data_IF_906167802268
#
_entry.id   IF_906167802268
#
_cell.length_a   1.000
_cell.length_b   1.000
_cell.length_c   1.000
_cell.angle_alpha   90.00
_cell.angle_beta   90.00
_cell.angle_gamma   90.00
#
_symmetry.space_group_name_H-M   'P 1'
#
loop_
_entity.id
_entity.type
_entity.pdbx_description
1 polymer ?
#
# COMPACT_ATOMS: atom_id res chain seq x y z
N UNK A 1 2.49 17.24 -13.20
CA UNK A 1 1.68 17.89 -11.94
C UNK A 1 1.75 19.19 -12.32
N UNK A 2 2.59 20.35 -12.43
CA UNK A 2 2.57 21.39 -12.88
C UNK A 2 1.97 22.11 -14.00
N UNK A 3 2.50 21.68 -15.22
CA UNK A 3 1.82 22.13 -16.32
C UNK A 3 0.44 21.77 -16.65
N UNK A 4 -0.13 20.88 -15.62
CA UNK A 4 -2.08 21.08 -15.82
C UNK A 4 -2.80 22.08 -14.65
N UNK A 5 -1.38 21.97 -13.68
CA UNK A 5 -1.62 23.15 -13.15
C UNK A 5 -1.84 24.54 -13.09
N UNK A 6 -0.48 25.25 -13.84
CA UNK A 6 -0.61 26.39 -15.24
C UNK A 6 -1.43 26.40 -16.11
N UNK A 7 -2.13 25.27 -16.29
CA UNK A 7 -3.37 25.46 -17.67
C UNK A 7 -4.59 25.61 -17.35
N UNK A 8 -4.52 24.82 -15.97
CA UNK A 8 -6.23 25.38 -15.55
C UNK A 8 -5.79 26.51 -14.91
N UNK A 9 -5.22 27.10 -14.20
CA UNK A 9 -5.47 28.70 -13.49
C UNK A 9 -4.90 29.30 -14.87
N UNK A 10 -4.60 29.47 -16.11
CA UNK A 10 -4.96 30.26 -17.14
C UNK A 10 -6.38 30.44 -17.46
N UNK A 11 -6.99 29.27 -17.23
CA UNK A 11 -8.48 28.76 -17.90
C UNK A 11 -9.20 29.44 -17.17
N UNK A 12 -8.74 29.34 -15.84
CA UNK A 12 -10.00 30.31 -14.47
C UNK A 12 -9.00 31.22 -14.53
N UNK A 13 -8.16 31.79 -14.90
CA UNK A 13 -7.78 33.71 -14.88
C UNK A 13 -8.57 34.42 -15.96
N UNK A 14 -9.02 33.59 -17.06
CA UNK A 14 -9.63 34.04 -18.22
C UNK A 14 -10.88 34.18 -17.94
N UNK A 15 -11.87 33.70 -16.92
CA UNK A 15 -13.00 33.16 -16.81
C UNK A 15 -13.85 34.32 -15.14
N UNK A 16 -12.99 34.04 -14.20
CA UNK A 16 -13.01 34.46 -13.24
C UNK A 16 -11.96 35.83 -12.26
N UNK A 17 -11.07 35.60 -13.16
CA UNK A 17 -10.35 36.82 -12.61
C UNK A 17 -8.82 36.16 -11.57
N UNK A 18 -7.70 36.36 -11.41
CA UNK A 18 -6.79 36.47 -11.06
C UNK A 18 -6.85 35.61 -9.39
N UNK A 19 -7.43 36.28 -8.61
CA UNK A 19 -7.85 35.88 -7.19
C UNK A 19 -8.83 34.43 -7.13
N UNK A 20 -9.35 34.58 -7.99
CA UNK A 20 -10.46 33.12 -7.60
C UNK A 20 -9.67 31.88 -8.19
N UNK A 21 -9.47 32.68 -9.51
CA UNK A 21 -8.33 31.33 -10.25
C UNK A 21 -7.23 30.77 -9.12
N UNK A 22 -6.88 31.41 -8.33
CA UNK A 22 -5.71 31.01 -7.93
C UNK A 22 -6.02 30.30 -6.47
N UNK A 23 -7.20 30.80 -5.76
CA UNK A 23 -8.10 29.97 -4.63
C UNK A 23 -8.53 28.73 -4.93
N UNK A 24 -9.17 28.43 -6.64
CA UNK A 24 -9.46 27.45 -6.80
C UNK A 24 -8.54 26.34 -7.31
N UNK A 25 -7.65 26.63 -7.98
CA UNK A 25 -6.49 25.57 -8.32
C UNK A 25 -5.57 25.32 -6.44
N UNK A 26 -5.34 26.05 -5.62
CA UNK A 26 -4.76 25.92 -4.33
C UNK A 26 -6.00 24.83 -3.84
N UNK A 27 -7.43 24.80 -3.68
CA UNK A 27 -8.39 24.19 -3.22
C UNK A 27 -8.07 22.76 -4.07
N UNK A 28 -8.25 22.94 -5.74
CA UNK A 28 -8.33 21.49 -6.25
C UNK A 28 -6.77 20.96 -5.92
N UNK A 29 -5.16 21.16 -5.44
CA UNK A 29 -4.36 20.81 -5.42
C UNK A 29 -4.56 20.05 -3.96
N UNK A 30 -4.96 21.17 -2.91
CA UNK A 30 -5.58 20.42 -1.87
C UNK A 30 -6.25 19.24 -1.57
N UNK A 31 -7.09 19.39 -2.32
CA UNK A 31 -7.93 18.03 -2.23
C UNK A 31 -7.48 16.85 -2.71
N UNK A 32 -6.74 17.21 -4.25
CA UNK A 32 -6.09 16.05 -4.86
C UNK A 32 -4.86 15.50 -4.51
N UNK A 33 -4.25 16.11 -3.56
CA UNK A 33 -3.02 15.53 -2.57
C UNK A 33 -3.71 14.50 -1.33
N UNK A 34 -4.80 15.16 -0.82
CA UNK A 34 -5.74 14.69 0.19
C UNK A 34 -6.27 13.41 -0.07
N UNK A 35 -6.60 13.31 -1.78
CA UNK A 35 -7.23 12.12 -2.07
C UNK A 35 -6.34 11.34 -2.72
N UNK A 36 -4.85 11.64 -3.00
CA UNK A 36 -3.73 10.42 -3.66
C UNK A 36 -3.15 9.99 -2.18
N UNK A 37 -3.11 10.58 -1.01
CA UNK A 37 -2.78 9.97 0.06
C UNK A 37 -3.87 9.32 0.88
N UNK A 38 -5.10 9.53 1.12
CA UNK A 38 -6.27 8.66 1.66
C UNK A 38 -6.26 7.19 0.04
N UNK A 39 -5.66 7.51 -1.13
CA UNK A 39 -5.90 6.06 -1.63
C UNK A 39 -4.73 5.46 -1.68
N UNK A 40 -3.26 6.00 -1.24
CA UNK A 40 -2.07 5.62 -1.22
C UNK A 40 -2.15 4.97 0.01
N UNK A 41 -2.80 5.28 1.28
CA UNK A 41 -3.06 4.33 2.47
C UNK A 41 -3.91 3.34 2.29
N UNK A 42 -5.20 3.29 1.50
CA UNK A 42 -5.60 2.13 1.17
C UNK A 42 -4.95 0.82 -0.18
N UNK A 43 -3.67 1.45 -0.66
CA UNK A 43 -3.30 0.41 -1.54
C UNK A 43 -2.12 -0.28 -0.86
N UNK A 44 -1.72 -1.34 -0.65
CA UNK A 44 -1.38 -2.07 -0.05
C UNK A 44 0.63 -1.99 -0.58
N UNK A 45 0.48 -1.37 0.31
CA UNK A 45 2.34 -1.18 -0.82
C UNK A 45 2.97 -2.14 -0.89
N UNK A 46 3.62 -2.07 -1.82
CA UNK A 46 4.86 -3.20 -2.14
C UNK A 46 5.35 -3.94 -0.89
N UNK A 47 5.84 -3.00 -0.74
CA UNK A 47 6.29 -3.28 1.22
C UNK A 47 5.82 -4.18 2.18
N UNK A 48 4.31 -3.86 2.22
CA UNK A 48 3.45 -4.30 2.97
C UNK A 48 3.04 -5.85 2.85
N UNK A 49 3.37 -6.03 1.08
CA UNK A 49 3.07 -7.21 0.40
C UNK A 49 4.02 -7.98 0.93
N UNK A 50 5.54 -7.21 1.16
CA UNK A 50 6.64 -8.58 1.01
C UNK A 50 6.70 -8.52 2.49
N UNK A 51 6.33 -7.68 3.52
CA UNK A 51 6.66 -8.30 4.78
C UNK A 51 5.46 -9.21 4.77
N UNK A 52 4.01 -9.30 4.90
CA UNK A 52 3.03 -10.69 4.49
C UNK A 52 3.68 -11.67 4.36
N UNK A 53 4.31 -12.09 3.47
CA UNK A 53 4.98 -12.59 2.57
C UNK A 53 6.52 -13.23 3.07
N UNK A 54 6.94 -12.40 3.71
CA UNK A 54 8.05 -13.13 4.92
C UNK A 54 7.33 -13.49 6.07
N UNK A 55 6.65 -12.99 6.69
CA UNK A 55 5.59 -13.06 7.81
C UNK A 55 4.97 -15.23 7.50
N UNK A 56 4.78 -14.85 6.47
CA UNK A 56 3.49 -16.17 5.95
C UNK A 56 5.16 -17.58 5.88
N UNK A 57 6.06 -17.04 5.09
CA UNK A 57 7.50 -18.11 5.36
C UNK A 57 7.92 -17.96 6.30
N UNK A 58 7.74 -17.70 7.63
CA UNK A 58 8.66 -17.48 8.81
C UNK A 58 7.54 -18.46 9.53
N UNK A 59 6.39 -18.26 9.26
CA UNK A 59 5.40 -19.36 10.18
C UNK A 59 5.17 -20.51 9.45
N UNK A 60 5.85 -21.23 8.31
CA UNK A 60 5.83 -21.79 7.47
C UNK A 60 7.18 -23.08 7.62
N UNK A 61 8.09 -22.50 8.33
CA UNK A 61 9.54 -23.33 8.64
C UNK A 61 8.79 -23.74 10.05
N UNK A 62 7.67 -22.63 11.09
CA UNK A 62 7.92 -23.22 12.71
C UNK A 62 6.74 -24.54 12.74
N UNK A 63 5.92 -24.66 11.64
CA UNK A 63 5.14 -25.39 11.28
C UNK A 63 5.50 -26.59 10.35
N UNK A 64 6.80 -26.71 9.18
CA UNK A 64 7.71 -27.97 9.06
C UNK A 64 8.56 -28.12 9.87
N UNK A 65 8.84 -27.74 11.34
CA UNK A 65 9.81 -28.14 12.32
C UNK A 65 8.84 -29.08 12.90
N UNK A 66 7.12 -28.89 13.53
CA UNK A 66 6.26 -29.36 13.95
C UNK A 66 5.64 -30.35 13.11
N UNK A 67 5.54 -30.31 11.93
CA UNK A 67 5.35 -31.24 11.24
C UNK A 67 6.87 -33.06 11.04
N UNK A 68 7.89 -32.42 10.85
CA UNK A 68 8.77 -33.30 11.03
C UNK A 68 9.11 -33.86 12.41
N UNK A 69 9.05 -33.14 13.28
CA UNK A 69 9.31 -33.47 14.72
C UNK A 69 7.59 -34.70 15.34
N UNK A 70 6.62 -34.34 14.15
CA UNK A 70 5.60 -35.46 14.77
C UNK A 70 5.46 -36.52 13.77
N UNK A 71 5.94 -36.81 12.65
CA UNK A 71 6.78 -37.47 11.43
C UNK A 71 7.56 -38.18 12.03
N UNK A 72 8.11 -38.02 12.54
CA UNK A 72 9.79 -38.82 13.22
C UNK A 72 9.30 -39.43 14.64
N UNK A 73 7.99 -38.59 15.53
CA UNK A 73 7.54 -39.22 16.93
C UNK A 73 7.00 -40.43 16.68
N UNK A 74 5.91 -40.43 15.23
CA UNK A 74 5.17 -41.12 15.04
C UNK A 74 6.04 -42.82 14.33
N UNK A 75 6.98 -42.35 13.78
CA UNK A 75 7.53 -43.57 13.07
C UNK A 75 8.73 -44.36 14.28
N UNK A 76 8.73 -43.55 14.83
CA UNK A 76 10.01 -44.09 16.11
C UNK A 76 8.77 -44.96 17.32
N UNK A 77 7.65 -44.47 17.39
CA UNK A 77 7.05 -45.53 18.43
C UNK A 77 6.39 -46.59 17.46
N UNK A 78 6.38 -46.49 15.76
CA UNK A 78 5.93 -47.67 14.94
C UNK A 78 6.86 -49.04 15.13
N UNK A 79 8.60 -47.78 14.80
CA UNK A 79 9.61 -49.39 14.82
C UNK A 79 10.20 -49.30 15.86
N UNK A 80 9.38 -49.17 17.50
CA UNK A 80 9.91 -49.33 18.62
C UNK A 80 9.26 -50.26 19.47
N UNK A 81 8.21 -50.77 18.31
CA UNK A 81 7.45 -51.96 18.76
C UNK A 81 8.10 -53.40 18.09
#
# INVERSE_FOLDING_TARGET
MHVAEIELYEILKTKLGEKEAKTLVEYIEAKVDKKLDEKQNILATKVDLANMKADIIKWMFLFWIGQLASLTAILQIFFRK
#
